data_IF_769651030018
#
_entry.id   IF_769651030018
#
_cell.length_a   1.000
_cell.length_b   1.000
_cell.length_c   1.000
_cell.angle_alpha   90.00
_cell.angle_beta   90.00
_cell.angle_gamma   90.00
#
_symmetry.space_group_name_H-M   'P 1'
#
loop_
_entity.id
_entity.type
_entity.pdbx_description
1 polymer ?
#
# COMPACT_ATOMS: atom_id res chain seq x y z
N UNK A 1 -4.83 -32.03 -42.08
CA UNK A 1 -4.94 -30.33 -41.84
C UNK A 1 -5.60 -29.76 -41.05
N UNK A 2 -6.81 -29.67 -40.01
CA UNK A 2 -7.24 -28.94 -39.65
C UNK A 2 -7.13 -29.41 -38.27
N UNK A 3 -5.80 -30.18 -38.00
CA UNK A 3 -5.05 -30.51 -36.53
C UNK A 3 -3.98 -29.91 -36.40
N UNK A 4 -3.10 -29.13 -37.70
CA UNK A 4 -1.89 -28.51 -38.04
C UNK A 4 -2.41 -26.83 -37.87
N UNK A 5 -2.94 -26.56 -38.45
CA UNK A 5 -3.77 -25.39 -37.85
C UNK A 5 -3.84 -24.89 -36.67
N UNK A 6 -4.61 -25.49 -35.67
CA UNK A 6 -5.32 -25.53 -34.43
C UNK A 6 -3.59 -25.56 -33.31
N UNK A 7 -2.99 -26.79 -33.75
CA UNK A 7 -1.69 -26.80 -33.39
C UNK A 7 -1.10 -25.18 -33.63
N UNK A 8 -0.66 -24.84 -34.52
CA UNK A 8 -0.39 -23.46 -35.20
C UNK A 8 -0.90 -22.07 -34.45
N UNK A 9 -2.08 -22.60 -34.27
CA UNK A 9 -3.08 -21.47 -33.93
C UNK A 9 -2.89 -21.31 -31.80
N UNK A 10 -2.70 -22.80 -31.44
CA UNK A 10 -2.43 -22.57 -30.00
C UNK A 10 -1.25 -21.96 -29.64
N UNK A 11 0.00 -22.23 -30.55
CA UNK A 11 1.04 -21.78 -30.58
C UNK A 11 1.77 -20.51 -30.19
N UNK A 12 0.75 -20.02 -31.13
CA UNK A 12 0.86 -18.48 -31.46
C UNK A 12 0.53 -17.28 -30.45
N UNK A 13 -0.67 -18.57 -29.52
CA UNK A 13 -1.64 -17.61 -28.76
C UNK A 13 -0.85 -17.30 -27.04
N UNK A 14 0.13 -18.51 -26.89
CA UNK A 14 1.19 -18.98 -26.18
C UNK A 14 2.37 -18.25 -26.34
N UNK A 15 2.57 -17.33 -27.29
CA UNK A 15 4.04 -16.59 -27.61
C UNK A 15 3.76 -15.06 -27.71
N UNK A 16 2.38 -14.69 -27.55
CA UNK A 16 2.05 -13.14 -27.21
C UNK A 16 1.89 -12.48 -25.73
N UNK A 17 2.24 -13.50 -25.09
CA UNK A 17 2.67 -12.66 -23.46
C UNK A 17 3.76 -11.83 -23.27
N UNK A 18 3.75 -10.74 -23.72
CA UNK A 18 4.87 -9.45 -23.41
C UNK A 18 6.36 -10.27 -23.02
N UNK A 19 6.91 -10.81 -23.21
CA UNK A 19 8.14 -11.43 -22.14
C UNK A 19 9.06 -10.29 -22.27
N UNK A 20 8.18 -9.63 -21.17
CA UNK A 20 8.92 -8.22 -20.25
C UNK A 20 10.52 -8.90 -19.97
N UNK A 21 12.01 -8.03 -20.34
CA UNK A 21 12.97 -9.12 -20.16
C UNK A 21 12.83 -9.02 -18.93
N UNK A 22 13.88 -10.35 -18.25
CA UNK A 22 14.55 -10.81 -17.25
C UNK A 22 15.05 -9.22 -16.34
N UNK A 23 15.91 -8.79 -16.97
CA UNK A 23 16.67 -7.16 -16.77
C UNK A 23 15.75 -6.42 -15.98
N UNK A 24 14.51 -6.17 -16.85
CA UNK A 24 13.38 -5.05 -15.78
C UNK A 24 13.04 -5.29 -15.08
N UNK A 25 12.52 -6.50 -14.70
CA UNK A 25 11.70 -6.78 -13.63
C UNK A 25 12.94 -7.05 -12.57
N UNK A 26 14.33 -7.43 -12.69
CA UNK A 26 15.57 -7.03 -11.02
C UNK A 26 15.64 -5.95 -11.85
N UNK A 27 15.15 -5.11 -12.52
CA UNK A 27 16.04 -3.71 -12.39
C UNK A 27 14.96 -2.65 -11.43
N UNK A 28 13.37 -3.20 -11.30
CA UNK A 28 12.22 -3.00 -11.27
C UNK A 28 12.49 -3.26 -9.69
N UNK A 29 13.27 -4.71 -9.41
CA UNK A 29 13.20 -4.68 -7.60
C UNK A 29 14.29 -4.08 -7.40
N UNK A 30 15.57 -3.90 -7.88
CA UNK A 30 16.38 -3.04 -7.41
C UNK A 30 16.06 -1.95 -6.67
N UNK A 31 15.77 -0.94 -7.63
CA UNK A 31 14.86 0.23 -7.44
C UNK A 31 14.19 0.22 -6.24
N UNK A 32 13.11 -0.66 -6.08
CA UNK A 32 11.71 -0.80 -5.55
C UNK A 32 12.20 -1.13 -3.95
N UNK A 33 12.96 -2.03 -3.34
CA UNK A 33 14.19 -2.13 -2.33
C UNK A 33 15.04 -0.56 -1.99
N UNK A 34 15.07 -0.44 -2.59
CA UNK A 34 15.93 1.10 -2.74
C UNK A 34 15.27 2.01 -1.89
N UNK A 35 14.15 2.25 -2.96
CA UNK A 35 13.04 3.34 -2.12
C UNK A 35 12.37 2.88 -1.19
N UNK A 36 12.15 1.97 -0.90
CA UNK A 36 11.30 1.89 -0.06
C UNK A 36 12.49 1.51 1.40
N UNK A 37 13.82 0.71 1.39
CA UNK A 37 14.87 1.01 2.47
C UNK A 37 14.64 2.64 2.66
N UNK A 38 15.21 3.43 1.97
CA UNK A 38 15.38 5.12 2.15
C UNK A 38 14.11 6.28 2.58
N UNK A 39 12.59 5.42 2.14
CA UNK A 39 11.43 5.95 2.90
C UNK A 39 11.33 5.07 4.07
N UNK A 40 12.14 3.97 4.31
CA UNK A 40 11.85 3.57 5.78
C UNK A 40 12.37 4.31 6.80
N UNK A 41 13.95 4.35 6.57
CA UNK A 41 15.09 5.28 6.89
C UNK A 41 15.20 6.48 7.34
N UNK A 42 13.96 7.22 6.29
CA UNK A 42 13.76 8.75 6.56
C UNK A 42 11.90 9.16 7.01
N UNK A 43 11.46 8.10 6.79
CA UNK A 43 10.17 8.39 7.21
C UNK A 43 9.78 8.09 8.49
N UNK A 44 10.52 7.43 9.00
CA UNK A 44 10.56 6.62 10.52
C UNK A 44 10.88 7.76 11.76
N UNK A 45 12.39 8.48 11.34
CA UNK A 45 12.24 9.19 12.33
C UNK A 45 11.77 10.94 11.38
N UNK A 46 11.63 11.07 10.58
CA UNK A 46 10.74 12.03 9.89
C UNK A 46 9.47 12.46 10.42
N UNK A 47 8.92 11.41 9.91
CA UNK A 47 7.47 11.17 10.97
C UNK A 47 7.47 11.41 12.49
N UNK A 48 8.13 10.81 12.89
CA UNK A 48 8.35 10.68 14.63
C UNK A 48 8.54 12.06 14.90
N UNK A 49 9.50 12.59 14.38
CA UNK A 49 10.19 14.10 15.11
C UNK A 49 8.55 14.74 14.35
N UNK A 50 7.79 15.56 13.60
CA UNK A 50 6.63 16.03 13.27
C UNK A 50 5.43 15.54 14.20
N UNK A 51 5.07 14.27 14.47
CA UNK A 51 4.47 13.55 15.63
C UNK A 51 4.94 14.76 16.88
N UNK A 52 6.22 14.68 17.29
CA UNK A 52 6.55 15.40 18.56
C UNK A 52 6.51 16.58 18.98
N UNK A 53 6.88 17.30 17.82
CA UNK A 53 6.44 18.30 17.42
C UNK A 53 4.99 19.30 17.58
N UNK A 54 4.51 18.53 16.54
CA UNK A 54 2.76 18.61 16.78
C UNK A 54 1.87 18.21 17.92
N UNK A 55 2.80 17.09 18.95
CA UNK A 55 1.90 16.54 20.09
C UNK A 55 2.28 17.12 21.19
N UNK A 56 3.59 17.70 21.31
CA UNK A 56 4.05 18.00 22.52
C UNK A 56 4.36 19.31 22.64
N UNK A 57 5.29 19.93 21.71
CA UNK A 57 6.78 21.32 21.47
C UNK A 57 5.17 22.50 21.32
N UNK A 58 4.53 22.29 20.40
CA UNK A 58 3.50 23.02 19.81
C UNK A 58 2.09 23.16 20.24
N UNK A 59 1.50 24.88 20.25
CA UNK A 59 0.25 25.12 20.27
C UNK A 59 -0.69 24.21 19.90
N UNK A 60 -1.90 23.42 20.68
CA UNK A 60 -3.13 22.90 20.06
C UNK A 60 -3.71 23.71 19.02
N UNK A 61 -3.42 23.55 17.79
CA UNK A 61 -4.56 24.45 16.79
C UNK A 61 -4.88 23.37 16.26
N UNK A 62 -5.65 23.45 14.77
CA UNK A 62 -6.62 22.96 14.69
C UNK A 62 -5.83 22.52 13.15
N UNK A 63 -4.58 23.51 12.61
CA UNK A 63 -4.17 22.82 11.64
C UNK A 63 -2.88 22.22 12.11
N UNK A 64 -2.22 22.05 13.44
CA UNK A 64 -0.91 20.96 13.89
C UNK A 64 -2.27 19.58 14.01
N UNK A 65 -3.29 19.50 14.46
CA UNK A 65 -4.28 18.57 14.35
C UNK A 65 -4.12 17.74 13.02
N UNK A 66 -4.87 18.40 11.99
CA UNK A 66 -4.54 18.12 10.10
C UNK A 66 -2.96 17.78 10.28
N UNK A 67 -2.13 18.13 10.16
CA UNK A 67 -0.83 17.80 10.13
C UNK A 67 -0.50 16.50 11.11
N UNK A 68 -0.59 16.47 12.55
CA UNK A 68 -0.69 15.09 13.53
C UNK A 68 -0.88 13.91 12.80
N UNK A 69 -2.47 14.15 12.35
CA UNK A 69 -3.11 12.96 11.87
C UNK A 69 -2.54 12.38 10.25
N UNK A 70 -1.92 13.16 9.49
CA UNK A 70 -1.42 12.56 8.25
C UNK A 70 0.33 11.99 8.94
N UNK A 71 0.99 12.76 9.60
CA UNK A 71 2.07 12.06 10.11
C UNK A 71 1.71 10.13 11.16
N UNK A 72 1.04 10.62 11.65
CA UNK A 72 0.45 8.95 12.07
C UNK A 72 0.31 8.13 11.46
N UNK A 73 -0.62 8.77 10.06
CA UNK A 73 -1.13 7.62 8.81
C UNK A 73 0.83 7.00 8.00
N UNK A 74 1.31 8.20 7.73
CA UNK A 74 2.48 7.52 7.06
C UNK A 74 3.36 7.52 8.21
N UNK A 75 3.25 7.77 9.79
CA UNK A 75 4.20 6.69 10.65
C UNK A 75 4.00 5.07 10.15
N UNK A 76 1.88 5.37 10.57
CA UNK A 76 1.98 3.80 10.27
C UNK A 76 2.43 3.04 9.23
N UNK A 77 1.81 3.55 7.79
CA UNK A 77 2.60 3.20 6.63
C UNK A 77 3.91 2.36 6.33
N UNK A 78 4.82 3.36 7.01
CA UNK A 78 6.51 3.30 7.01
C UNK A 78 6.75 2.49 7.87
N UNK A 79 6.11 2.07 9.08
CA UNK A 79 6.34 1.03 10.06
C UNK A 79 6.17 -0.33 9.46
N UNK A 80 4.93 -0.72 8.18
CA UNK A 80 4.36 -1.74 7.78
C UNK A 80 5.36 -2.04 6.39
N UNK A 81 6.57 -0.93 6.28
CA UNK A 81 7.25 -1.02 4.62
C UNK A 81 8.17 -2.24 4.90
N UNK A 82 8.56 -2.39 6.06
CA UNK A 82 9.71 -3.45 5.95
C UNK A 82 9.23 -4.95 5.51
N UNK A 83 8.27 -5.07 5.89
CA UNK A 83 7.16 -6.31 5.35
C UNK A 83 6.56 -6.60 4.07
N UNK A 84 7.08 -5.62 3.30
CA UNK A 84 7.13 -5.12 1.98
C UNK A 84 8.62 -5.86 1.54
N UNK A 85 9.52 -4.78 1.66
CA UNK A 85 10.84 -5.10 1.42
C UNK A 85 11.27 -6.49 1.83
N UNK A 86 10.97 -7.39 2.89
CA UNK A 86 11.22 -8.83 2.93
C UNK A 86 10.23 -9.27 2.21
N UNK A 87 8.97 -8.92 1.82
CA UNK A 87 8.23 -9.88 0.60
C UNK A 87 9.36 -9.57 -1.19
N UNK A 88 9.21 -8.44 -1.41
CA UNK A 88 10.39 -8.53 -2.63
C UNK A 88 11.89 -9.11 -2.71
N UNK A 89 12.39 -8.96 -1.59
CA UNK A 89 13.65 -9.42 -1.22
C UNK A 89 13.65 -10.76 -1.17
N UNK A 90 12.84 -11.75 -1.23
CA UNK A 90 12.38 -12.93 -0.61
C UNK A 90 11.78 -13.62 -2.15
N UNK A 91 11.91 -13.20 -2.95
CA UNK A 91 11.47 -12.88 -4.64
C UNK A 91 9.37 -13.55 -4.65
N UNK A 92 9.05 -12.50 -4.16
CA UNK A 92 7.93 -12.61 -4.38
C UNK A 92 7.34 -13.50 -3.22
N UNK A 93 8.01 -14.31 -2.25
CA UNK A 93 7.60 -15.40 -1.02
C UNK A 93 7.17 -14.09 0.11
N UNK A 94 6.05 -15.04 0.62
CA UNK A 94 5.04 -14.23 1.88
C UNK A 94 5.31 -14.79 2.80
N UNK A 95 6.04 -15.21 3.76
CA UNK A 95 6.49 -15.68 4.75
C UNK A 95 5.56 -15.21 6.08
N UNK A 96 4.64 -14.07 6.07
CA UNK A 96 3.95 -13.48 7.12
C UNK A 96 2.21 -14.09 7.60
N UNK A 97 1.61 -14.92 6.73
CA UNK A 97 0.58 -15.38 6.46
C UNK A 97 -0.42 -14.20 5.92
N UNK A 98 -1.82 -14.95 5.72
CA UNK A 98 -2.75 -14.05 4.67
C UNK A 98 -2.95 -12.89 5.74
N UNK A 99 -3.06 -12.62 6.94
CA UNK A 99 -3.60 -11.39 7.89
C UNK A 99 -2.30 -10.24 7.48
N UNK A 100 -1.35 -10.30 7.39
CA UNK A 100 -0.43 -9.67 7.43
C UNK A 100 -0.17 -9.21 5.73
N UNK A 101 -0.71 -10.32 4.59
CA UNK A 101 -0.94 -9.34 3.32
C UNK A 101 -1.64 -8.71 3.14
N UNK A 102 -3.06 -8.69 3.84
CA UNK A 102 -4.26 -8.11 3.89
C UNK A 102 -4.19 -6.83 4.42
N UNK A 103 -3.79 -6.81 5.58
CA UNK A 103 -2.98 -6.03 6.45
C UNK A 103 -2.14 -4.70 6.09
N UNK A 104 -1.03 -5.28 5.17
CA UNK A 104 -0.20 -4.17 4.85
C UNK A 104 -0.89 -4.08 3.16
N UNK A 105 -1.36 -4.46 2.64
CA UNK A 105 -1.93 -3.74 1.51
C UNK A 105 -3.31 -2.86 1.77
N UNK A 106 -3.77 -2.94 3.21
CA UNK A 106 -4.77 -2.66 3.07
C UNK A 106 -4.24 -0.75 3.98
N UNK A 107 -3.30 -0.84 4.79
CA UNK A 107 -2.47 0.26 5.63
C UNK A 107 -2.03 1.12 4.27
N UNK A 108 -1.20 0.22 3.13
CA UNK A 108 -0.61 1.17 2.09
C UNK A 108 -1.80 2.17 1.60
N UNK A 109 -3.17 1.53 1.09
CA UNK A 109 -4.30 2.47 0.53
C UNK A 109 -5.24 3.18 1.85
N UNK A 110 -5.21 3.27 2.54
CA UNK A 110 -5.36 3.70 4.19
C UNK A 110 -4.55 5.26 3.96
N UNK A 111 -3.23 4.80 4.10
CA UNK A 111 -2.18 6.02 4.15
C UNK A 111 -2.39 6.66 2.71
N UNK A 112 -2.73 6.11 1.31
CA UNK A 112 -2.65 6.73 0.04
C UNK A 112 -4.06 7.62 0.21
N UNK A 113 -5.45 7.44 0.83
CA UNK A 113 -6.61 7.82 0.90
C UNK A 113 -6.25 9.15 1.80
N UNK A 114 -6.00 8.59 2.87
CA UNK A 114 -5.60 9.33 4.26
C UNK A 114 -5.11 11.18 3.82
N UNK A 115 -3.84 10.33 3.46
CA UNK A 115 -3.28 11.77 3.16
C UNK A 115 -4.03 12.72 1.97
N UNK A 116 -4.09 12.44 0.61
CA UNK A 116 -5.08 13.02 0.02
C UNK A 116 -6.15 14.06 0.42
N UNK A 117 -6.74 13.14 1.57
CA UNK A 117 -7.91 14.02 2.19
C UNK A 117 -7.16 14.79 3.07
N UNK A 118 -6.26 14.40 3.98
CA UNK A 118 -5.83 15.55 4.79
C UNK A 118 -5.22 16.79 4.42
N UNK A 119 -4.34 16.60 2.62
CA UNK A 119 -3.84 17.40 2.21
C UNK A 119 -4.71 18.39 1.93
N UNK A 120 -5.84 18.07 1.09
CA UNK A 120 -6.86 18.60 0.89
C UNK A 120 -7.42 19.32 1.34
N UNK A 121 -7.85 19.11 3.00
CA UNK A 121 -8.16 20.01 3.78
C UNK A 121 -7.30 21.21 4.26
N UNK A 122 -5.75 20.62 4.55
CA UNK A 122 -5.03 21.53 5.11
C UNK A 122 -5.20 22.65 3.87
N UNK A 123 -4.94 22.28 2.97
CA UNK A 123 -5.05 23.57 1.79
C UNK A 123 -6.35 24.28 1.59
N UNK A 124 -7.81 23.68 2.26
CA UNK A 124 -8.65 24.11 2.38
C UNK A 124 -8.96 24.96 3.49
N UNK A 125 -8.37 24.65 4.46
CA UNK A 125 -8.28 25.28 5.62
C UNK A 125 -7.22 26.73 5.48
N UNK A 126 -6.91 26.21 4.64
CA UNK A 126 -5.11 27.60 4.33
C UNK A 126 -6.35 28.50 3.16
N UNK A 127 -6.84 28.48 2.25
CA UNK A 127 -7.65 28.73 1.48
C UNK A 127 -8.89 29.77 2.33
N UNK A 128 -9.58 29.13 3.16
CA UNK A 128 -10.86 29.80 3.71
C UNK A 128 -9.94 30.90 4.52
N UNK A 129 -8.90 30.41 5.45
CA UNK A 129 -7.98 31.57 6.55
C UNK A 129 -7.75 33.16 5.84
N UNK A 130 -7.50 32.30 4.17
CA UNK A 130 -6.95 33.82 3.57
C UNK A 130 -8.36 34.48 3.11
N UNK A 131 -8.83 33.88 2.36
CA UNK A 131 -10.29 34.70 1.73
C UNK A 131 -11.75 34.33 2.35
N UNK A 132 -11.83 34.02 3.59
CA UNK A 132 -12.85 33.99 4.27
C UNK A 132 -12.65 34.11 5.89
N UNK A 133 -12.04 34.58 6.22
CA UNK A 133 -11.31 35.37 7.82
C UNK A 133 -12.07 34.91 8.47
N UNK A 134 -13.68 35.83 8.55
CA UNK A 134 -14.93 36.03 9.39
C UNK A 134 -15.30 34.28 9.87
N UNK A 135 -15.36 33.72 8.63
CA UNK A 135 -15.67 32.36 9.00
C UNK A 135 -15.06 31.09 9.07
N UNK A 136 -13.85 31.31 8.73
CA UNK A 136 -12.54 30.49 9.33
C UNK A 136 -12.81 30.38 10.91
N UNK A 137 -12.85 31.86 11.60
CA UNK A 137 -12.55 31.73 12.94
C UNK A 137 -13.92 31.22 13.71
N UNK A 138 -15.01 30.98 12.71
CA UNK A 138 -16.11 30.29 13.90
C UNK A 138 -16.54 29.01 13.50
N UNK A 139 -16.05 28.26 12.59
CA UNK A 139 -15.94 26.72 12.02
C UNK A 139 -14.64 26.22 12.38
N UNK A 140 -13.57 26.95 12.70
CA UNK A 140 -12.21 25.99 13.49
C UNK A 140 -12.24 26.11 14.66
N UNK A 141 -12.79 25.11 15.21
CA UNK A 141 -13.14 24.65 16.34
C UNK A 141 -12.24 23.17 16.60
N UNK A 142 -11.52 22.60 17.53
CA UNK A 142 -11.01 21.67 18.14
C UNK A 142 -11.54 20.77 17.80
N UNK A 143 -12.76 20.54 18.54
CA UNK A 143 -13.87 19.66 18.31
C UNK A 143 -14.29 19.66 17.11
N UNK A 144 -14.81 20.37 16.13
CA UNK A 144 -15.18 20.13 14.71
C UNK A 144 -13.73 19.21 13.74
N UNK A 145 -12.79 19.96 14.07
CA UNK A 145 -11.15 18.86 13.56
C UNK A 145 -11.47 17.77 13.70
N UNK A 146 -11.81 17.17 15.27
CA UNK A 146 -11.49 15.85 15.33
C UNK A 146 -12.36 14.90 14.51
N UNK A 147 -13.83 15.72 14.63
CA UNK A 147 -14.80 14.79 14.14
C UNK A 147 -15.12 14.89 12.50
N UNK A 148 -14.17 15.91 11.89
CA UNK A 148 -13.71 15.43 10.78
C UNK A 148 -12.79 14.89 10.53
N UNK A 149 -11.38 14.35 11.29
CA UNK A 149 -10.52 13.77 11.14
C UNK A 149 -11.09 12.47 11.13
N UNK A 150 -12.36 12.30 11.92
CA UNK A 150 -12.43 10.94 12.12
C UNK A 150 -13.38 10.40 11.05
N UNK A 151 -14.09 11.27 10.22
CA UNK A 151 -14.85 11.29 8.97
C UNK A 151 -13.74 10.77 8.07
N UNK A 152 -12.87 11.55 7.89
CA UNK A 152 -11.59 11.42 6.64
C UNK A 152 -11.09 9.87 6.87
N UNK A 153 -11.05 9.05 8.12
CA UNK A 153 -10.26 8.14 8.58
C UNK A 153 -11.15 7.26 8.13
N UNK A 154 -12.50 7.30 8.20
CA UNK A 154 -13.76 6.72 8.09
C UNK A 154 -13.75 6.61 6.56
N UNK A 155 -13.59 6.93 5.92
CA UNK A 155 -14.18 7.60 4.17
C UNK A 155 -12.83 6.49 3.89
N UNK A 156 -11.67 7.04 4.06
CA UNK A 156 -10.83 6.89 3.70
C UNK A 156 -10.67 4.88 3.93
N UNK A 157 -10.86 4.33 5.13
CA UNK A 157 -10.64 3.13 5.34
C UNK A 157 -11.77 2.02 4.49
N UNK A 158 -13.07 3.07 4.38
CA UNK A 158 -14.47 2.61 3.64
C UNK A 158 -13.82 2.74 1.76
N UNK A 159 -13.14 3.36 1.37
CA UNK A 159 -12.79 3.47 0.04
C UNK A 159 -11.19 2.22 -0.39
N UNK A 160 -10.36 2.48 1.22
CA UNK A 160 -9.45 1.02 1.17
C UNK A 160 -10.00 0.02 1.67
N UNK A 161 -11.01 -0.48 1.70
CA UNK A 161 -11.87 -1.56 2.35
C UNK A 161 -11.67 -2.82 0.74
N UNK A 162 -12.07 -2.50 -0.29
CA UNK A 162 -11.93 -3.60 -1.42
C UNK A 162 -10.31 -4.34 -1.45
N UNK A 163 -9.47 -3.72 -0.82
CA UNK A 163 -8.51 -4.56 -0.71
C UNK A 163 -7.49 -5.11 -0.16
N UNK A 164 -9.31 -5.32 1.25
CA UNK A 164 -9.48 -6.25 2.20
C UNK A 164 -9.53 -7.82 1.51
N UNK A 165 -10.86 -7.20 0.72
CA UNK A 165 -11.97 -7.96 0.25
C UNK A 165 -11.28 -9.02 -0.42
N UNK A 166 -10.47 -8.18 -1.87
CA UNK A 166 -9.56 -8.41 -3.24
C UNK A 166 -8.23 -8.88 -2.72
N UNK A 167 -7.80 -9.16 -2.03
CA UNK A 167 -6.16 -9.55 -1.46
C UNK A 167 -6.01 -10.87 -0.83
N UNK A 168 -5.49 -12.21 -1.03
CA UNK A 168 -5.13 -13.15 -0.89
C UNK A 168 -4.27 -14.05 -0.86
N UNK A 169 -3.78 -14.53 -0.47
CA UNK A 169 -2.29 -15.18 -0.17
C UNK A 169 -2.72 -16.73 -1.24
N UNK A 170 -1.97 -16.67 -2.03
CA UNK A 170 -1.94 -18.15 -2.71
C UNK A 170 -0.88 -19.00 -2.82
N UNK A 171 -1.00 -20.17 -2.70
CA UNK A 171 0.46 -20.89 -2.94
C UNK A 171 0.96 -21.34 -4.01
N UNK A 172 1.73 -21.13 -4.92
CA UNK A 172 2.24 -21.68 -5.85
C UNK A 172 3.49 -22.75 -5.91
N UNK A 173 2.79 -23.66 -6.57
CA UNK A 173 3.64 -24.91 -6.43
C UNK A 173 4.63 -25.14 -7.57
N UNK A 174 5.95 -25.19 -6.88
CA UNK A 174 6.97 -25.27 -8.53
C UNK A 174 6.71 -26.92 -8.50
N UNK A 175 6.26 -27.12 -10.04
CA UNK A 175 6.88 -28.38 -10.75
C UNK A 175 8.15 -28.64 -10.79
N UNK A 176 8.66 -29.32 -9.98
CA UNK A 176 9.77 -29.73 -9.91
C UNK A 176 10.42 -30.73 -11.05
N UNK A 177 11.17 -29.61 -11.98
CA UNK A 177 11.57 -30.63 -12.94
C UNK A 177 13.02 -31.67 -12.77
N UNK A 178 12.77 -32.51 -12.20
CA UNK A 178 13.95 -33.78 -11.93
C UNK A 178 13.78 -34.20 -10.24
N UNK A 179 12.86 -34.52 -10.14
CA UNK A 179 12.69 -35.41 -8.88
C UNK A 179 11.96 -36.71 -8.60
N UNK A 180 12.34 -37.96 -8.45
CA UNK A 180 11.06 -38.78 -8.52
C UNK A 180 10.82 -38.88 -6.76
N UNK A 181 9.65 -38.81 -6.55
CA UNK A 181 9.02 -39.54 -5.47
C UNK A 181 9.69 -39.58 -4.04
N UNK A 182 10.17 -38.60 -3.56
CA UNK A 182 9.67 -38.54 -1.93
C UNK A 182 10.63 -36.78 -1.59
N UNK A 183 9.67 -36.35 -0.89
CA UNK A 183 10.03 -35.03 -0.14
C UNK A 183 10.90 -34.00 -0.18
N UNK A 184 10.37 -33.18 -1.03
CA UNK A 184 10.27 -31.75 -0.81
C UNK A 184 9.68 -31.36 -1.84
N UNK A 185 7.92 -30.37 -1.81
CA UNK A 185 7.38 -29.91 -2.85
C UNK A 185 7.68 -28.42 -2.26
N UNK A 186 9.13 -27.37 -2.52
CA UNK A 186 8.70 -26.24 -2.15
C UNK A 186 7.67 -25.08 -2.29
N UNK A 187 7.06 -25.42 -1.66
CA UNK A 187 5.07 -24.38 -1.74
C UNK A 187 5.93 -23.18 -1.32
N UNK A 188 6.01 -22.04 -2.43
CA UNK A 188 6.05 -20.72 -1.96
C UNK A 188 4.49 -20.05 -2.13
N UNK A 189 4.26 -19.02 -0.49
CA UNK A 189 3.06 -18.16 -0.75
C UNK A 189 3.41 -17.01 -1.89
N UNK A 190 2.52 -16.49 -2.10
CA UNK A 190 2.52 -14.70 -2.42
C UNK A 190 1.10 -14.21 -2.57
N UNK A 191 1.53 -13.21 -2.00
CA UNK A 191 0.14 -12.29 -2.03
C UNK A 191 -0.15 -11.35 -2.88
N UNK A 192 -1.74 -11.80 -3.88
CA UNK A 192 -1.84 -11.16 -5.13
C UNK A 192 -3.22 -10.87 -4.72
N UNK A 193 -4.18 -10.43 -6.10
CA UNK A 193 -5.59 -9.78 -6.08
C UNK A 193 -5.93 -11.63 -6.29
N UNK A 194 -7.08 -11.42 -5.45
CA UNK A 194 -7.70 -12.73 -5.36
C UNK A 194 -8.72 -12.81 -6.98
N UNK A 195 -8.25 -12.53 -8.07
CA UNK A 195 -9.84 -13.07 -9.54
C UNK A 195 -10.45 -14.58 -8.77
N UNK A 196 -11.67 -13.84 -8.75
CA UNK A 196 -12.39 -15.18 -8.56
C UNK A 196 -12.77 -15.69 -9.56
N UNK A 197 -12.09 -16.68 -10.18
CA UNK A 197 -12.93 -17.37 -11.38
C UNK A 197 -14.48 -17.70 -11.12
N UNK A 198 -15.16 -16.91 -11.33
CA UNK A 198 -16.86 -17.57 -11.44
C UNK A 198 -16.75 -18.90 -12.50
N UNK A 199 -17.15 -19.66 -11.24
CA UNK A 199 -17.24 -20.68 -12.77
C UNK A 199 -18.56 -20.86 -12.88
#
# INVERSE_FOLDING_TARGET
MLSEDFYNYSYIYEYEEDEQPVSYVSAAHIVSLSLCSVAFLLGVPGNAIVIWFMGFKWDKSVSTIWFLNLAIADFIFVLFLPLYITYVAMGFHWPFGKWLCKTNSFIALLNMFASVFFLTFISLDRYLRLVHPVFSNKYRTLRNTLILSGIIWISAAIIGAPALYFRDVTTVHKPSLHVPSSSFTDQYQICILAIKKNG
#
